data_IF_088014538079
#
_entry.id   IF_088014538079
#
_cell.length_a   1.000
_cell.length_b   1.000
_cell.length_c   1.000
_cell.angle_alpha   90.00
_cell.angle_beta   90.00
_cell.angle_gamma   90.00
#
_symmetry.space_group_name_H-M   'P 1'
#
loop_
_entity.id
_entity.type
_entity.pdbx_description
1 polymer ?
#
# COMPACT_ATOMS: atom_id res chain seq x y z
N UNK A 1 -70.77 25.49 19.84
CA UNK A 1 -71.70 24.75 20.74
C UNK A 1 -69.93 23.47 20.95
N UNK A 2 -69.55 23.72 22.49
CA UNK A 2 -68.98 23.18 23.03
C UNK A 2 -69.96 22.41 24.21
N UNK A 3 -70.19 21.37 25.07
CA UNK A 3 -69.03 20.74 25.49
C UNK A 3 -69.34 19.27 25.56
N UNK A 4 -68.69 18.56 26.62
CA UNK A 4 -67.37 18.90 27.21
C UNK A 4 -66.82 16.79 27.48
N UNK A 5 -66.25 17.00 28.68
CA UNK A 5 -66.15 15.92 29.32
C UNK A 5 -64.80 14.73 28.75
N UNK A 6 -64.12 14.48 29.40
CA UNK A 6 -63.09 14.74 30.67
C UNK A 6 -61.57 14.01 31.18
N UNK A 7 -60.93 14.78 31.78
CA UNK A 7 -60.31 14.31 33.30
C UNK A 7 -59.90 12.65 33.12
N UNK A 8 -58.57 12.79 33.27
CA UNK A 8 -57.20 13.47 34.43
C UNK A 8 -57.84 12.33 35.23
N UNK A 9 -56.77 11.25 35.92
CA UNK A 9 -55.81 10.88 37.05
C UNK A 9 -54.69 10.24 36.41
N UNK A 10 -53.31 10.84 36.88
CA UNK A 10 -52.83 10.39 37.80
C UNK A 10 -52.41 9.29 38.15
N UNK A 11 -51.14 8.99 38.01
CA UNK A 11 -50.18 8.73 39.01
C UNK A 11 -48.60 8.71 38.32
N UNK A 12 -47.76 9.50 39.11
CA UNK A 12 -46.88 9.41 39.69
C UNK A 12 -46.09 8.44 39.60
N UNK A 13 -44.40 9.04 39.43
CA UNK A 13 -43.33 8.09 40.04
C UNK A 13 -42.41 7.12 39.45
N UNK A 14 -41.31 7.42 39.83
CA UNK A 14 -40.33 6.70 39.81
C UNK A 14 -39.39 5.51 38.94
N UNK A 15 -38.56 6.30 37.99
CA UNK A 15 -37.59 5.50 37.94
C UNK A 15 -36.82 4.84 39.15
N UNK A 16 -36.05 3.60 38.33
CA UNK A 16 -34.77 3.89 39.11
C UNK A 16 -33.99 3.23 37.62
N UNK A 17 -32.23 3.37 37.89
CA UNK A 17 -31.41 3.27 36.83
C UNK A 17 -30.88 1.47 37.20
N UNK A 18 -30.68 0.84 35.43
CA UNK A 18 -29.45 0.29 35.55
C UNK A 18 -29.15 0.01 34.03
N UNK A 19 -28.47 -0.02 33.55
CA UNK A 19 -27.53 -0.19 32.32
C UNK A 19 -27.94 -1.51 31.17
N UNK A 20 -28.95 -1.49 30.79
CA UNK A 20 -28.80 -2.73 29.45
C UNK A 20 -27.67 -2.66 28.50
N UNK A 21 -26.40 -3.20 28.68
CA UNK A 21 -25.75 -4.21 27.68
C UNK A 21 -26.88 -5.46 27.39
N UNK A 22 -27.47 -5.24 26.12
CA UNK A 22 -27.53 -6.91 24.81
C UNK A 22 -27.74 -6.48 23.88
N UNK A 23 -27.27 -6.59 22.77
CA UNK A 23 -27.74 -6.39 21.40
C UNK A 23 -28.76 -6.94 21.25
N UNK A 24 -29.28 -6.11 19.79
CA UNK A 24 -30.11 -7.33 19.11
C UNK A 24 -29.71 -7.13 17.83
N UNK A 25 -29.53 -8.94 17.26
CA UNK A 25 -29.65 -8.90 16.36
C UNK A 25 -30.48 -10.21 15.73
N UNK A 26 -31.72 -10.16 15.44
CA UNK A 26 -32.56 -11.01 14.84
C UNK A 26 -33.82 -10.66 14.03
N UNK A 27 -33.62 -10.03 13.09
CA UNK A 27 -34.88 -10.70 11.85
C UNK A 27 -34.60 -9.92 10.84
N UNK A 28 -33.52 -10.45 9.50
CA UNK A 28 -33.24 -10.19 8.51
C UNK A 28 -34.48 -10.25 7.61
N UNK A 29 -34.99 -9.15 6.72
CA UNK A 29 -35.29 -8.75 5.95
C UNK A 29 -35.72 -7.87 5.24
N UNK A 30 -34.48 -7.37 4.57
CA UNK A 30 -34.68 -5.59 4.36
C UNK A 30 -33.37 -5.11 4.33
N UNK A 31 -32.62 -4.61 3.85
CA UNK A 31 -31.22 -3.95 4.73
C UNK A 31 -30.58 -5.13 5.60
N UNK A 32 -29.60 -5.51 4.71
CA UNK A 32 -28.18 -4.70 4.88
C UNK A 32 -27.14 -5.23 3.58
N UNK A 33 -26.41 -4.13 2.88
CA UNK A 33 -25.03 -4.79 2.07
C UNK A 33 -24.30 -5.32 2.91
N UNK A 34 -24.13 -6.00 3.87
CA UNK A 34 -23.04 -7.31 4.00
C UNK A 34 -23.33 -8.41 4.61
N UNK A 35 -22.89 -9.33 3.49
CA UNK A 35 -22.09 -10.67 4.39
C UNK A 35 -23.47 -11.68 3.51
N UNK A 36 -23.41 -12.57 3.07
CA UNK A 36 -23.60 -13.90 2.94
C UNK A 36 -22.45 -14.63 2.41
N UNK A 37 -21.88 -15.43 2.64
CA UNK A 37 -21.02 -16.20 2.64
C UNK A 37 -20.73 -16.81 0.87
N UNK A 38 -19.49 -17.17 0.71
CA UNK A 38 -18.41 -18.24 -0.50
C UNK A 38 -19.05 -17.94 -1.76
N UNK A 39 -18.05 -16.71 -2.23
CA UNK A 39 -17.09 -16.69 -3.72
C UNK A 39 -16.24 -15.57 -3.12
N UNK A 40 -14.88 -16.03 -3.01
CA UNK A 40 -14.08 -15.86 -2.56
C UNK A 40 -13.43 -15.06 -1.48
N UNK A 41 -13.43 -15.79 -0.14
CA UNK A 41 -12.15 -16.08 0.53
C UNK A 41 -10.62 -16.29 -0.04
N UNK A 42 -10.35 -15.03 -1.39
CA UNK A 42 -9.41 -15.65 -1.48
C UNK A 42 -8.63 -14.22 -1.74
N UNK A 43 -8.49 -12.93 -0.75
CA UNK A 43 -7.41 -12.31 -0.91
C UNK A 43 -7.02 -11.66 0.06
N UNK A 44 -7.16 -12.00 1.66
CA UNK A 44 -6.58 -12.14 2.55
C UNK A 44 -5.43 -12.08 2.74
N UNK A 45 -4.56 -12.76 1.02
CA UNK A 45 -2.82 -12.93 1.46
C UNK A 45 -2.26 -11.50 0.23
N UNK A 46 -3.21 -11.03 -0.45
CA UNK A 46 -2.42 -9.48 -0.83
C UNK A 46 -1.94 -8.76 -0.25
N UNK A 47 -1.89 -8.36 0.96
CA UNK A 47 -1.55 -7.05 1.73
C UNK A 47 -0.39 -7.32 2.85
N UNK A 48 -0.29 -8.93 3.59
CA UNK A 48 0.41 -8.85 4.16
C UNK A 48 2.56 -9.58 3.84
N UNK A 49 2.28 -9.12 2.18
CA UNK A 49 3.95 -8.80 1.26
C UNK A 49 3.96 -7.50 1.43
N UNK A 50 3.21 -6.38 2.04
CA UNK A 50 3.83 -4.90 2.27
C UNK A 50 4.27 -4.78 3.29
N UNK A 51 5.84 -5.42 3.89
CA UNK A 51 6.03 -5.24 4.68
C UNK A 51 6.69 -4.00 4.37
N UNK A 52 6.27 -2.69 4.82
CA UNK A 52 7.52 -1.76 5.59
C UNK A 52 8.77 -1.98 6.00
N UNK A 53 9.15 -2.08 4.82
CA UNK A 53 10.61 -1.59 4.96
C UNK A 53 11.12 -0.60 5.03
N UNK A 54 10.96 0.05 6.30
CA UNK A 54 11.96 1.25 6.71
C UNK A 54 13.19 1.11 6.63
N UNK A 55 13.41 0.60 5.54
CA UNK A 55 14.78 1.14 5.02
C UNK A 55 15.49 2.66 5.34
N UNK A 56 16.06 2.84 6.06
CA UNK A 56 16.54 4.27 6.09
C UNK A 56 16.84 4.84 4.49
N UNK A 57 17.22 4.03 3.94
CA UNK A 57 17.82 4.44 2.42
C UNK A 57 16.43 3.51 1.30
N UNK A 58 16.36 4.45 0.19
CA UNK A 58 15.15 4.25 -0.28
C UNK A 58 15.26 4.45 -1.89
N UNK A 59 14.84 4.07 -2.97
CA UNK A 59 15.32 4.15 -4.15
C UNK A 59 13.73 4.40 -4.84
N UNK A 60 13.67 5.43 -5.25
CA UNK A 60 12.26 5.83 -5.51
C UNK A 60 12.35 6.83 -6.42
N UNK A 61 10.92 7.32 -6.98
CA UNK A 61 10.46 8.12 -8.35
C UNK A 61 10.53 9.61 -7.72
N UNK A 62 11.27 10.19 -8.41
CA UNK A 62 11.22 11.75 -8.23
C UNK A 62 10.39 12.31 -9.54
N UNK A 63 9.42 13.34 -9.06
CA UNK A 63 8.96 13.58 -10.46
C UNK A 63 10.01 15.04 -10.57
N UNK A 64 9.43 14.94 -11.90
CA UNK A 64 10.48 16.17 -12.64
C UNK A 64 9.28 16.57 -14.26
N UNK A 65 9.23 17.40 -14.37
CA UNK A 65 8.95 17.71 -15.64
C UNK A 65 7.60 18.89 -15.54
N UNK A 66 6.61 19.55 -16.82
CA UNK A 66 6.12 20.20 -16.39
C UNK A 66 4.91 19.64 -16.31
N UNK A 67 4.04 20.63 -16.05
CA UNK A 67 2.09 19.64 -15.74
C UNK A 67 1.77 19.46 -17.38
N UNK A 68 1.15 18.25 -17.18
CA UNK A 68 0.73 17.48 -18.43
C UNK A 68 1.91 16.43 -18.99
N UNK A 69 3.52 17.07 -18.83
CA UNK A 69 4.21 16.40 -19.43
C UNK A 69 4.93 15.51 -18.25
N UNK A 70 4.72 14.50 -17.26
CA UNK A 70 5.34 13.83 -16.46
C UNK A 70 6.72 13.17 -17.03
N UNK A 71 7.40 13.24 -15.95
CA UNK A 71 8.91 12.57 -16.15
C UNK A 71 9.41 12.13 -14.91
N UNK A 72 10.08 11.00 -14.93
CA UNK A 72 10.77 10.44 -13.45
C UNK A 72 12.04 10.66 -13.23
N UNK A 73 12.98 10.85 -12.20
CA UNK A 73 14.30 9.91 -12.12
C UNK A 73 14.46 9.36 -10.85
N UNK A 74 15.06 8.19 -11.33
CA UNK A 74 15.19 6.98 -10.71
C UNK A 74 16.09 7.31 -9.48
N UNK A 75 15.88 8.02 -8.31
CA UNK A 75 16.60 8.19 -6.77
C UNK A 75 16.96 7.30 -6.25
N UNK A 76 18.36 7.29 -5.55
CA UNK A 76 18.32 7.14 -4.12
C UNK A 76 18.43 8.13 -2.87
N UNK A 77 17.70 7.75 -2.06
CA UNK A 77 17.59 9.34 -1.07
C UNK A 77 17.13 8.38 0.31
N UNK A 78 17.31 8.97 1.42
CA UNK A 78 16.79 8.38 2.87
C UNK A 78 14.87 8.51 2.86
N UNK A 79 14.44 7.72 2.88
CA UNK A 79 13.14 7.16 3.34
C UNK A 79 12.29 8.74 3.87
N UNK A 80 12.77 9.44 5.02
CA UNK A 80 11.91 11.16 5.04
C UNK A 80 12.20 11.95 5.02
N UNK A 81 13.01 11.97 3.78
CA UNK A 81 13.04 13.13 2.77
C UNK A 81 12.06 13.40 2.08
N UNK A 82 11.13 14.83 1.87
CA UNK A 82 10.10 14.60 0.83
C UNK A 82 10.43 14.49 -0.57
N UNK A 83 9.51 14.17 -1.34
CA UNK A 83 9.86 13.43 -2.45
C UNK A 83 10.78 14.38 -3.28
N UNK A 84 10.31 15.46 -3.56
CA UNK A 84 11.16 16.23 -4.81
C UNK A 84 12.75 16.81 -4.28
N UNK A 85 12.63 16.28 -2.88
CA UNK A 85 14.11 17.27 -1.96
C UNK A 85 15.12 16.74 -2.35
N UNK A 86 16.45 17.32 -1.82
CA UNK A 86 17.87 16.52 -1.77
C UNK A 86 18.03 14.87 -1.73
N UNK A 87 18.50 15.03 -2.27
CA UNK A 87 18.77 13.11 -2.89
C UNK A 87 20.73 12.94 -2.47
N UNK A 88 20.96 11.52 -2.59
CA UNK A 88 21.73 11.15 -2.48
C UNK A 88 22.51 10.60 -4.08
N UNK A 89 22.00 9.97 -4.83
CA UNK A 89 22.57 10.05 -5.95
C UNK A 89 21.59 9.28 -6.76
N UNK A 90 21.43 9.72 -8.20
CA UNK A 90 20.60 10.12 -9.41
C UNK A 90 21.00 8.57 -10.28
N UNK A 91 20.14 7.15 -10.21
CA UNK A 91 20.54 6.09 -10.65
C UNK A 91 20.16 6.20 -12.18
N UNK A 92 18.53 6.65 -12.52
CA UNK A 92 18.57 7.11 -13.52
C UNK A 92 16.95 7.87 -14.19
N UNK A 93 16.55 7.88 -15.40
CA UNK A 93 15.69 8.19 -15.46
C UNK A 93 13.89 7.46 -16.23
N UNK A 94 13.38 7.81 -16.13
CA UNK A 94 12.18 7.07 -16.36
C UNK A 94 11.17 8.08 -17.52
N UNK A 95 10.49 8.10 -18.42
CA UNK A 95 9.71 8.53 -19.70
C UNK A 95 8.18 7.88 -19.30
N UNK A 96 7.31 8.14 -18.92
CA UNK A 96 6.40 7.38 -18.39
C UNK A 96 5.18 7.29 -20.07
N UNK A 97 5.70 8.39 -20.80
CA UNK A 97 4.66 8.59 -22.32
C UNK A 97 5.66 7.95 -22.97
N UNK A 98 6.42 7.82 -23.52
CA UNK A 98 7.83 6.45 -24.17
C UNK A 98 8.02 5.87 -23.41
N UNK A 99 7.43 5.23 -22.26
CA UNK A 99 7.42 3.90 -21.53
C UNK A 99 9.23 3.43 -21.71
N UNK A 100 10.27 4.26 -21.83
CA UNK A 100 11.45 4.39 -21.74
C UNK A 100 12.16 4.03 -20.26
N UNK A 101 13.11 3.98 -20.04
CA UNK A 101 13.84 3.94 -18.92
C UNK A 101 15.36 3.58 -19.38
N UNK A 102 16.15 4.72 -18.97
CA UNK A 102 17.22 4.88 -18.57
C UNK A 102 17.90 4.30 -17.45
N UNK A 103 18.65 3.46 -17.31
CA UNK A 103 19.05 3.02 -15.42
C UNK A 103 20.62 2.66 -15.92
N UNK A 104 21.14 3.61 -14.65
CA UNK A 104 22.92 2.94 -14.85
C UNK A 104 22.69 1.71 -13.76
N UNK A 105 22.78 0.22 -14.45
CA UNK A 105 22.77 -0.48 -13.74
C UNK A 105 24.29 -1.05 -12.42
N UNK A 106 25.38 -0.41 -13.01
CA UNK A 106 26.52 -0.23 -12.06
C UNK A 106 26.10 0.37 -10.82
N UNK A 107 25.81 1.41 -10.92
CA UNK A 107 25.08 2.56 -9.82
C UNK A 107 23.59 1.72 -8.48
N UNK A 108 23.19 1.39 -9.57
CA UNK A 108 21.71 0.42 -8.78
C UNK A 108 22.48 -1.03 -8.46
N UNK A 109 23.24 -1.20 -8.47
CA UNK A 109 23.89 -2.55 -7.92
C UNK A 109 24.15 -2.07 -6.34
N UNK A 110 25.44 -1.27 -6.57
CA UNK A 110 25.93 -0.79 -5.64
C UNK A 110 25.32 0.33 -4.67
N UNK A 111 24.07 0.32 -4.65
CA UNK A 111 23.16 1.15 -3.87
C UNK A 111 22.48 0.16 -3.28
N UNK A 112 21.97 -1.34 -3.89
CA UNK A 112 21.45 -2.42 -3.60
C UNK A 112 22.42 -2.94 -2.45
N UNK A 113 23.54 -3.06 -2.46
CA UNK A 113 24.19 -3.92 -1.57
C UNK A 113 25.02 -3.13 -0.54
N UNK A 114 24.61 -1.56 -0.68
CA UNK A 114 24.36 -0.68 0.48
C UNK A 114 23.37 -0.77 1.44
N UNK A 115 22.16 -1.57 0.80
CA UNK A 115 20.82 -1.94 1.32
C UNK A 115 19.94 -1.29 1.17
N UNK A 116 19.85 -0.41 0.04
CA UNK A 116 18.73 0.60 -0.55
C UNK A 116 17.75 -0.40 -1.06
N UNK A 117 16.33 -0.51 -0.24
CA UNK A 117 15.50 -0.66 -1.41
C UNK A 117 14.82 -0.46 -2.03
N UNK A 118 14.48 -0.61 -3.21
CA UNK A 118 13.34 -0.28 -4.33
C UNK A 118 11.75 -0.59 -3.45
N UNK A 119 11.18 1.01 -4.21
CA UNK A 119 10.07 0.65 -4.26
C UNK A 119 9.50 -0.26 -5.39
N UNK A 120 7.54 -0.85 -4.80
CA UNK A 120 7.34 -1.48 -5.69
C UNK A 120 7.38 -0.97 -7.02
N UNK A 121 6.96 0.00 -7.20
CA UNK A 121 7.01 0.68 -8.78
C UNK A 121 8.15 0.92 -9.42
N UNK A 122 9.16 1.12 -8.41
CA UNK A 122 10.75 0.90 -8.93
C UNK A 122 10.72 -0.27 -9.60
N UNK A 123 10.95 -1.78 -8.12
CA UNK A 123 10.82 -3.03 -8.64
C UNK A 123 10.42 -3.20 -10.13
N UNK A 124 8.68 -3.10 -10.27
CA UNK A 124 8.00 -3.29 -11.25
C UNK A 124 8.82 -2.93 -12.60
N UNK A 125 9.59 -1.64 -12.84
CA UNK A 125 10.11 -0.98 -13.82
C UNK A 125 11.40 -1.37 -13.76
N UNK A 126 12.23 -1.81 -13.15
CA UNK A 126 13.32 -2.83 -12.57
C UNK A 126 13.45 -4.09 -13.76
N UNK A 127 12.29 -4.63 -13.16
CA UNK A 127 11.86 -5.80 -13.70
C UNK A 127 11.33 -6.19 -15.48
N UNK A 128 10.91 -4.88 -16.11
CA UNK A 128 10.53 -4.22 -17.12
C UNK A 128 12.00 -4.10 -18.20
N UNK A 129 12.87 -3.46 -17.59
CA UNK A 129 13.55 -2.47 -18.39
C UNK A 129 15.18 -3.21 -17.68
N UNK A 130 15.01 -3.84 -17.18
CA UNK A 130 16.74 -4.63 -16.57
C UNK A 130 16.62 -6.01 -15.57
N UNK A 131 15.76 -6.79 -16.64
CA UNK A 131 15.76 -8.15 -15.69
C UNK A 131 16.61 -8.79 -15.20
N UNK A 132 17.99 -8.44 -15.21
CA UNK A 132 19.24 -9.07 -13.73
C UNK A 132 19.30 -8.55 -13.13
N UNK A 133 18.44 -7.29 -12.46
CA UNK A 133 18.87 -6.46 -11.59
C UNK A 133 18.17 -6.37 -10.36
N UNK A 134 17.01 -7.27 -10.27
CA UNK A 134 15.55 -7.17 -9.33
C UNK A 134 16.15 -8.29 -8.16
N UNK A 135 16.34 -8.07 -6.82
CA UNK A 135 16.81 -8.73 -5.74
C UNK A 135 16.00 -10.23 -5.79
N UNK A 136 17.04 -10.94 -4.73
CA UNK A 136 16.56 -12.79 -4.81
C UNK A 136 16.36 -13.25 -6.36
N UNK A 137 16.82 -14.29 -6.19
CA UNK A 137 17.40 -15.79 -5.76
C UNK A 137 17.46 -16.99 -6.87
N UNK A 138 18.46 -17.52 -6.91
CA UNK A 138 19.04 -18.69 -5.73
C UNK A 138 19.98 -19.63 -6.41
N UNK A 139 21.29 -19.74 -5.94
CA UNK A 139 22.02 -21.17 -5.96
C UNK A 139 22.53 -21.32 -7.43
N UNK A 140 23.83 -21.01 -7.55
CA UNK A 140 24.94 -21.84 -8.02
C UNK A 140 26.07 -21.99 -7.29
N UNK A 141 25.18 -23.27 -6.42
CA UNK A 141 26.30 -24.16 -6.03
C UNK A 141 25.60 -25.58 -6.67
N UNK A 142 26.87 -26.21 -7.10
CA UNK A 142 26.30 -27.50 -7.54
C UNK A 142 25.99 -27.05 -9.89
N UNK A 143 27.49 -27.30 -10.26
CA UNK A 143 28.22 -28.09 -10.47
C UNK A 143 29.31 -28.37 -11.33
N UNK A 144 30.63 -28.66 -10.50
CA UNK A 144 31.80 -29.21 -10.93
C UNK A 144 31.54 -29.74 -12.91
N UNK A 145 32.14 -29.26 -13.78
CA UNK A 145 32.65 -29.58 -14.31
C UNK A 145 33.81 -28.83 -14.91
N UNK A 146 35.26 -28.95 -14.68
CA UNK A 146 36.16 -29.20 -15.29
C UNK A 146 36.36 -29.14 -16.89
N UNK A 147 37.72 -28.44 -16.79
CA UNK A 147 38.57 -28.42 -17.35
C UNK A 147 38.91 -29.38 -18.05
N UNK A 148 38.89 -29.08 -19.64
CA UNK A 148 39.57 -30.54 -20.78
C UNK A 148 39.14 -29.51 -21.89
#
# INVERSE_FOLDING_TARGET
MLPPRALLSWHSCQGPMRSSRSSPCDKAAKCDFYTSALRCMRNSRRYAHQQWACSMLAIRLRRCGARGRPAYQVVVVDSRRKRNGVFLCRVGYYNPRLKSAQIDTGRLRLWTERGAAPTRTVARLLHRHAPGCTAAARNSGSVCLHWQ
#
